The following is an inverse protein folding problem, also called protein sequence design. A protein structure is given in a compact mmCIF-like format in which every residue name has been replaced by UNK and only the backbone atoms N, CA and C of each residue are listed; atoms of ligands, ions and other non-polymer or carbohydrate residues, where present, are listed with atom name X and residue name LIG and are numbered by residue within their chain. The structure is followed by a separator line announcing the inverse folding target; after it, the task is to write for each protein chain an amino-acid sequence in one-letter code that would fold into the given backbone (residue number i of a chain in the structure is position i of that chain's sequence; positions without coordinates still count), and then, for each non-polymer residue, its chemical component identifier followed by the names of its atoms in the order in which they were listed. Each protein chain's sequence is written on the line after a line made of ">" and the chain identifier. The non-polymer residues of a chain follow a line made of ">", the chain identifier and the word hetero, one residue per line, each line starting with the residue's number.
data_IF_758885426154
#
_entry.id   IF_758885426154
#
_cell.length_a   1.000
_cell.length_b   1.000
_cell.length_c   1.000
_cell.angle_alpha   90.00
_cell.angle_beta   90.00
_cell.angle_gamma   90.00
#
_symmetry.space_group_name_H-M   'P 1'
#
loop_
_entity.id
_entity.type
_entity.pdbx_description
1 polymer ?
#
# COMPACT_ATOMS: atom_id res chain seq x y z
N UNK A 1 5.58 32.55 -2.26
CA UNK A 1 4.54 31.81 -1.82
C UNK A 1 4.06 30.58 -2.44
N UNK A 2 4.43 29.23 -2.51
CA UNK A 2 4.31 28.28 -2.71
C UNK A 2 2.44 28.09 -3.09
N UNK A 3 2.12 28.69 -3.91
CA UNK A 3 0.63 28.43 -4.39
C UNK A 3 0.52 26.90 -4.33
N UNK A 4 -0.04 25.71 -3.02
CA UNK A 4 -0.35 24.65 -3.11
C UNK A 4 -1.62 24.38 -4.03
N UNK A 5 -0.85 23.87 -5.16
CA UNK A 5 -2.26 23.00 -5.83
C UNK A 5 -3.23 22.63 -5.12
N UNK A 6 -4.01 22.97 -5.04
CA UNK A 6 -5.39 22.52 -4.05
C UNK A 6 -6.03 21.70 -5.61
N UNK A 7 -6.06 20.11 -4.98
CA UNK A 7 -6.23 19.24 -6.16
C UNK A 7 -8.06 19.74 -6.41
N UNK A 8 -8.70 19.93 -7.49
CA UNK A 8 -9.37 20.41 -7.65
C UNK A 8 -10.75 19.54 -6.97
N UNK A 9 -11.83 19.90 -6.31
CA UNK A 9 -13.08 19.38 -5.82
C UNK A 9 -13.83 18.61 -6.49
N UNK A 10 -13.55 17.36 -7.90
CA UNK A 10 -14.06 17.23 -8.58
C UNK A 10 -14.68 15.85 -8.24
N UNK A 11 -16.08 15.74 -8.63
CA UNK A 11 -16.82 14.56 -8.53
C UNK A 11 -15.83 13.09 -9.14
N UNK A 12 -15.82 12.30 -8.80
CA UNK A 12 -15.41 11.09 -9.35
C UNK A 12 -16.00 10.01 -10.18
N UNK A 13 -17.25 10.25 -10.16
CA UNK A 13 -18.30 9.97 -11.25
C UNK A 13 -19.19 10.37 -11.98
N UNK A 14 -19.05 11.78 -12.02
CA UNK A 14 -20.09 12.73 -12.65
C UNK A 14 -19.32 13.80 -13.36
N UNK A 15 -18.14 13.93 -12.84
CA UNK A 15 -16.87 15.55 -13.40
C UNK A 15 -17.87 16.70 -12.54
N UNK A 16 -18.55 16.48 -12.31
CA UNK A 16 -19.09 17.61 -10.94
C UNK A 16 -18.24 19.01 -9.91
N UNK A 17 -18.28 20.21 -10.78
CA UNK A 17 -17.05 20.34 -9.40
C UNK A 17 -17.32 20.48 -8.13
N UNK A 18 -16.92 21.03 -7.35
CA UNK A 18 -17.35 21.35 -5.74
C UNK A 18 -18.27 20.35 -4.53
N UNK A 19 -17.44 19.21 -5.26
CA UNK A 19 -17.76 17.96 -4.91
C UNK A 19 -17.47 18.26 -3.15
N UNK A 20 -18.54 17.80 -2.10
CA UNK A 20 -18.68 17.79 -1.28
C UNK A 20 -18.05 16.59 -0.37
N UNK A 21 -18.39 15.54 -0.70
CA UNK A 21 -18.59 14.11 -0.02
C UNK A 21 -17.11 13.65 -0.68
N UNK A 22 -16.15 13.42 0.39
CA UNK A 22 -14.68 13.04 0.42
C UNK A 22 -14.93 11.66 0.76
N UNK A 23 -13.78 11.05 0.27
CA UNK A 23 -13.84 9.64 0.37
C UNK A 23 -12.52 9.41 1.74
N UNK A 24 -12.61 8.40 2.93
CA UNK A 24 -11.77 8.19 3.75
C UNK A 24 -10.06 7.94 3.02
N UNK A 25 -9.98 7.75 2.04
CA UNK A 25 -8.43 7.50 1.27
C UNK A 25 -8.12 9.21 1.08
N UNK A 26 -8.83 10.11 0.78
CA UNK A 26 -8.74 11.72 0.93
C UNK A 26 -8.17 11.64 -0.82
N UNK A 27 -8.41 10.40 -1.47
CA UNK A 27 -8.19 10.97 -3.10
C UNK A 27 -8.67 10.90 -3.95
N UNK A 28 -10.29 11.05 -3.46
CA UNK A 28 -11.34 11.22 -4.43
C UNK A 28 -12.32 12.04 -4.05
N UNK A 29 -13.08 13.11 -4.55
CA UNK A 29 -14.85 13.41 -3.94
C UNK A 29 -15.53 12.98 -4.64
N UNK A 30 -17.31 13.14 -4.06
CA UNK A 30 -17.93 13.04 -5.17
C UNK A 30 -18.94 13.69 -4.30
N UNK A 31 -20.15 13.78 -5.57
CA UNK A 31 -21.20 14.59 -5.01
C UNK A 31 -21.86 14.46 -3.62
N UNK A 32 -21.89 12.85 -3.93
CA UNK A 32 -22.89 12.39 -2.43
C UNK A 32 -22.84 10.95 -2.81
N UNK A 33 -23.25 10.10 -1.66
CA UNK A 33 -23.36 8.73 -1.60
C UNK A 33 -23.52 7.89 -2.57
N UNK A 34 -24.39 8.21 -3.47
CA UNK A 34 -24.72 7.58 -4.93
C UNK A 34 -24.00 7.48 -5.96
N UNK A 35 -23.33 8.91 -6.15
CA UNK A 35 -21.75 8.85 -7.18
C UNK A 35 -20.66 7.99 -6.04
N UNK A 36 -20.96 8.72 -5.05
CA UNK A 36 -19.58 7.36 -4.28
C UNK A 36 -20.11 5.74 -4.70
N UNK A 37 -21.43 5.45 -4.74
CA UNK A 37 -21.70 4.08 -4.70
C UNK A 37 -21.48 2.95 -5.95
N UNK A 38 -21.61 4.57 -7.36
CA UNK A 38 -21.85 4.05 -8.33
C UNK A 38 -20.05 3.55 -8.77
N UNK A 39 -19.42 4.65 -8.76
CA UNK A 39 -17.72 4.39 -8.87
C UNK A 39 -17.17 3.14 -8.16
N UNK A 40 -17.69 2.80 -6.77
CA UNK A 40 -17.14 1.94 -5.63
C UNK A 40 -16.60 0.72 -6.40
N UNK A 41 -17.15 0.03 -6.77
CA UNK A 41 -16.95 -1.36 -7.63
C UNK A 41 -15.57 -1.34 -8.14
N UNK A 42 -14.82 0.14 -9.29
CA UNK A 42 -13.70 0.26 -9.19
C UNK A 42 -13.11 0.93 -8.62
N UNK A 43 -13.64 2.35 -7.58
CA UNK A 43 -12.61 2.76 -6.87
C UNK A 43 -11.89 1.80 -5.68
N UNK A 44 -12.58 1.07 -5.40
CA UNK A 44 -12.11 0.32 -4.38
C UNK A 44 -11.01 -0.90 -4.31
N UNK A 45 -10.89 -0.75 -5.57
CA UNK A 45 -9.32 -1.65 -6.23
C UNK A 45 -8.00 -0.59 -5.88
N UNK A 46 -8.39 0.69 -5.46
CA UNK A 46 -7.46 1.31 -5.55
C UNK A 46 -7.39 2.59 -4.38
N UNK A 47 -8.69 1.86 -3.77
CA UNK A 47 -9.23 2.82 -2.44
C UNK A 47 -8.01 2.68 -1.21
N UNK A 48 -6.56 3.37 -0.72
CA UNK A 48 -6.27 2.66 0.49
C UNK A 48 -6.61 2.41 1.69
N UNK A 49 -7.64 3.07 1.69
CA UNK A 49 -8.09 3.04 2.80
C UNK A 49 -9.29 1.70 3.24
N UNK A 50 -9.19 1.10 1.98
CA UNK A 50 -10.16 0.02 1.62
C UNK A 50 -9.42 -1.04 1.98
N UNK A 51 -8.38 -1.03 1.28
CA UNK A 51 -7.40 -1.86 1.20
C UNK A 51 -6.66 -2.20 2.65
N UNK A 52 -5.80 -1.15 3.29
CA UNK A 52 -5.46 -1.26 4.70
C UNK A 52 -6.09 -2.18 5.55
N UNK A 53 -7.51 -1.53 5.21
CA UNK A 53 -8.65 -2.60 6.24
C UNK A 53 -8.85 -4.13 5.82
N UNK A 54 -8.47 -4.65 4.29
CA UNK A 54 -8.36 -5.80 3.97
C UNK A 54 -7.00 -6.46 4.32
N UNK A 55 -6.08 -5.85 4.44
CA UNK A 55 -4.92 -5.96 4.54
C UNK A 55 -4.64 -6.35 6.35
N UNK A 56 -5.07 -5.57 7.44
CA UNK A 56 -5.47 -5.90 8.56
C UNK A 56 -6.08 -7.16 8.57
N UNK A 57 -7.07 -7.18 8.10
CA UNK A 57 -8.14 -8.78 7.93
C UNK A 57 -7.28 -9.84 7.77
N UNK A 58 -5.74 -9.86 6.61
CA UNK A 58 -5.07 -10.89 5.69
C UNK A 58 -4.41 -11.16 7.27
N UNK A 59 -3.66 -10.21 8.02
CA UNK A 59 -2.87 -10.27 8.98
C UNK A 59 -3.38 -11.34 9.80
N UNK A 60 -4.99 -10.71 10.15
CA UNK A 60 -5.35 -11.83 11.50
C UNK A 60 -5.47 -13.35 10.82
N UNK A 61 -5.74 -13.74 9.39
CA UNK A 61 -5.91 -14.67 8.82
C UNK A 61 -4.94 -15.70 8.47
N UNK A 62 -3.99 -14.93 7.85
CA UNK A 62 -2.59 -15.72 7.81
C UNK A 62 -1.61 -15.54 8.46
N UNK A 63 -1.47 -14.54 9.57
CA UNK A 63 -0.40 -14.18 10.44
C UNK A 63 0.79 -13.01 9.56
N UNK A 64 1.37 -12.21 9.93
CA UNK A 64 1.84 -10.84 9.53
C UNK A 64 3.12 -11.21 8.52
N UNK A 65 3.80 -12.56 8.54
CA UNK A 65 5.27 -12.79 7.69
C UNK A 65 4.59 -13.30 6.59
N UNK A 66 3.25 -13.55 5.97
CA UNK A 66 3.28 -14.03 4.46
C UNK A 66 3.18 -13.40 3.41
N UNK A 67 3.66 -13.95 2.42
CA UNK A 67 3.73 -13.22 1.40
C UNK A 67 3.39 -12.56 0.75
N UNK A 68 1.70 -13.02 0.72
CA UNK A 68 0.90 -12.06 0.31
C UNK A 68 0.62 -10.93 1.12
N UNK A 69 0.38 -10.77 2.25
CA UNK A 69 0.82 -9.60 2.80
C UNK A 69 1.59 -8.69 3.11
N UNK A 70 2.88 -8.91 2.27
CA UNK A 70 4.16 -8.55 1.70
C UNK A 70 4.22 -7.69 0.47
N UNK A 71 3.17 -8.25 -0.49
CA UNK A 71 3.23 -8.17 -2.06
C UNK A 71 1.64 -6.75 -1.30
N UNK A 72 0.76 -7.30 -0.63
CA UNK A 72 -0.35 -6.40 -0.35
C UNK A 72 0.47 -4.41 0.19
N UNK A 73 1.22 -4.72 1.12
CA UNK A 73 1.69 -3.69 1.72
C UNK A 73 2.48 -2.94 0.14
N UNK A 74 3.26 -3.69 -0.73
CA UNK A 74 3.99 -3.31 -1.66
C UNK A 74 3.17 -2.58 -2.71
N UNK A 75 1.89 -2.57 -2.71
CA UNK A 75 0.76 -2.53 -3.62
C UNK A 75 0.45 -1.15 -3.19
N UNK A 76 0.32 -0.90 -1.45
CA UNK A 76 -0.53 0.26 -0.77
C UNK A 76 0.59 1.41 -1.10
N UNK A 77 2.00 0.84 -0.72
CA UNK A 77 3.21 2.14 -1.26
C UNK A 77 2.82 2.13 -2.38
N UNK A 78 2.46 1.50 -3.50
CA UNK A 78 2.63 2.24 -5.00
C UNK A 78 1.35 3.60 -4.91
N UNK A 79 0.58 3.00 -4.33
CA UNK A 79 -0.93 3.81 -4.49
C UNK A 79 -0.78 5.00 -3.75
N UNK A 80 0.41 4.99 -2.08
CA UNK A 80 0.74 5.92 -1.83
C UNK A 80 1.46 7.37 -2.60
N UNK A 81 2.29 6.21 -3.06
CA UNK A 81 3.22 7.39 -3.78
C UNK A 81 2.53 8.24 -4.85
N UNK A 82 1.84 7.07 -5.64
CA UNK A 82 0.76 8.30 -6.86
C UNK A 82 0.18 8.92 -5.92
N UNK A 83 -0.16 9.33 -4.61
CA UNK A 83 -0.93 10.11 -4.15
C UNK A 83 -0.19 11.16 -4.00
N UNK A 84 1.42 11.13 -3.84
CA UNK A 84 2.16 11.98 -3.34
C UNK A 84 2.39 12.23 -1.51
N UNK A 85 1.91 10.84 -1.02
CA UNK A 85 1.49 10.56 0.27
C UNK A 85 3.27 9.85 0.73
N UNK A 86 4.36 10.45 0.35
CA UNK A 86 5.51 9.92 0.42
C UNK A 86 5.72 9.29 2.09
N UNK A 87 5.50 9.62 3.03
CA UNK A 87 5.70 9.38 4.09
C UNK A 87 4.88 8.07 4.13
N UNK A 88 3.95 8.13 3.99
CA UNK A 88 2.54 6.91 4.10
C UNK A 88 3.15 5.49 3.16
N UNK A 89 3.85 5.71 1.84
CA UNK A 89 4.59 5.22 0.70
C UNK A 89 5.95 4.32 1.64
N UNK A 90 6.31 5.13 1.97
CA UNK A 90 8.33 4.53 2.27
C UNK A 90 7.73 3.71 3.39
N UNK A 91 6.57 3.77 4.65
CA UNK A 91 6.30 2.72 5.58
C UNK A 91 5.81 1.50 5.17
N UNK A 92 4.84 1.61 4.30
CA UNK A 92 4.61 0.57 3.50
C UNK A 92 5.52 -0.45 2.51
N UNK A 93 6.74 0.56 2.02
CA UNK A 93 7.63 -0.39 1.03
C UNK A 93 8.78 -0.92 2.36
N UNK A 94 8.57 -0.02 3.35
CA UNK A 94 9.77 -0.76 4.24
C UNK A 94 9.13 -2.14 5.00
N UNK A 95 7.89 -2.16 5.15
CA UNK A 95 7.15 -3.04 5.44
C UNK A 95 7.41 -4.42 4.27
N UNK A 96 6.77 -3.85 3.31
CA UNK A 96 6.56 -4.95 1.94
C UNK A 96 8.34 -5.85 2.17
N UNK A 97 9.21 -4.90 2.60
CA UNK A 97 10.47 -5.31 2.04
C UNK A 97 11.17 -6.19 3.32
N UNK A 98 10.09 -6.08 4.82
CA UNK A 98 10.86 -6.45 5.54
C UNK A 98 10.01 -7.80 5.64
N UNK A 99 8.83 -8.74 5.07
CA UNK A 99 8.28 -9.50 4.91
C UNK A 99 9.01 -10.10 3.80
N UNK A 100 8.77 -9.39 2.69
CA UNK A 100 9.01 -10.47 1.18
C UNK A 100 11.01 -10.99 1.73
N UNK A 101 11.58 -10.51 2.02
CA UNK A 101 12.80 -10.59 2.91
C UNK A 101 13.06 -11.42 4.02
N UNK A 102 12.42 -11.90 4.77
CA UNK A 102 11.99 -12.74 5.88
C UNK A 102 11.41 -13.59 4.88
N UNK A 103 10.44 -14.29 4.13
CA UNK A 103 10.18 -15.28 3.16
C UNK A 103 10.68 -16.09 2.33
N UNK A 104 11.40 -14.94 1.64
CA UNK A 104 12.30 -15.47 0.36
C UNK A 104 13.88 -15.98 0.69
N UNK A 105 14.33 -15.15 1.95
CA UNK A 105 15.86 -15.07 1.66
C UNK A 105 16.51 -14.69 1.02
N UNK A 106 17.42 -13.83 1.10
CA UNK A 106 18.70 -13.24 0.47
C UNK A 106 18.58 -14.50 -1.14
N UNK A 107 18.43 -14.38 -2.10
CA UNK A 107 18.24 -15.51 -3.12
C UNK A 107 20.06 -15.39 -3.77
N UNK A 108 21.06 -15.70 -2.76
CA UNK A 108 22.27 -16.02 -3.05
C UNK A 108 22.20 -17.98 -4.17
N UNK A 109 21.82 -17.79 -4.94
CA UNK A 109 21.96 -19.39 -6.09
C UNK A 109 23.54 -19.92 -5.21
N UNK A 110 23.22 -20.66 -4.89
CA UNK A 110 24.93 -21.65 -4.52
C UNK A 110 24.91 -22.50 -5.60
N UNK A 111 25.33 -22.13 -7.11
CA UNK A 111 25.95 -22.82 -7.87
C UNK A 111 26.00 -24.14 -7.85
N UNK A 112 26.71 -24.35 -6.61
CA UNK A 112 27.48 -25.44 -6.27
C UNK A 112 26.24 -26.80 -5.94
N UNK A 113 25.12 -26.56 -5.44
CA UNK A 113 24.20 -27.49 -5.22
C UNK A 113 22.86 -27.39 -5.32
N UNK A 114 22.40 -26.34 -6.15
CA UNK A 114 20.68 -26.62 -6.14
C UNK A 114 20.33 -26.75 -4.90
N UNK A 115 20.50 -25.99 -3.79
CA UNK A 115 19.62 -25.88 -2.43
C UNK A 115 19.49 -24.53 -2.40
N UNK A 116 18.65 -23.90 -2.31
CA UNK A 116 18.12 -22.62 -1.84
C UNK A 116 18.50 -22.30 -0.29
N UNK A 117 19.36 -21.52 0.42
CA UNK A 117 19.76 -20.84 1.01
C UNK A 117 19.27 -19.75 1.60
N UNK A 118 18.06 -20.03 2.58
CA UNK A 118 17.12 -18.67 3.26
C UNK A 118 17.97 -18.37 4.58
N UNK A 119 18.96 -17.29 4.14
CA UNK A 119 19.48 -16.50 4.61
C UNK A 119 18.59 -14.83 5.23
N UNK A 120 18.78 -14.74 6.15
CA UNK A 120 17.48 -13.23 6.36
C UNK A 120 18.59 -12.51 5.67
N UNK A 121 17.58 -11.13 5.20
CA UNK A 121 18.58 -10.09 4.47
C UNK A 121 19.15 -9.45 5.06
N UNK A 122 20.41 -8.44 4.64
CA UNK A 122 21.16 -7.27 4.84
C UNK A 122 20.26 -6.28 5.69
N UNK A 123 19.57 -6.17 5.33
CA UNK A 123 18.07 -5.08 5.83
C UNK A 123 17.46 -5.86 7.20
N UNK A 124 17.31 -7.17 7.61
CA UNK A 124 16.30 -7.52 8.48
C UNK A 124 17.55 -7.93 9.55
N UNK A 125 19.23 -7.88 9.03
CA UNK A 125 19.97 -7.93 10.35
C UNK A 125 20.46 -6.48 10.57
N UNK A 126 19.82 -5.58 9.98
CA UNK A 126 20.27 -4.45 11.02
C UNK A 126 19.39 -3.60 11.81
N UNK A 127 17.89 -3.93 11.13
CA UNK A 127 16.49 -4.03 12.11
C UNK A 127 16.95 -4.67 13.24
N UNK A 128 17.59 -5.64 13.74
CA UNK A 128 17.83 -6.69 14.65
C UNK A 128 18.73 -6.12 15.67
N UNK A 129 19.42 -5.37 15.12
CA UNK A 129 20.53 -4.58 16.18
C UNK A 129 20.36 -3.08 16.70
N UNK A 130 19.24 -2.85 16.56
CA UNK A 130 18.43 -1.33 17.25
C UNK A 130 17.47 -1.59 18.15
N UNK A 131 17.24 -2.70 18.71
CA UNK A 131 16.59 -3.04 19.88
C UNK A 131 17.59 -2.99 21.02
#
# INVERSE_FOLDING_TARGET
>A
MEAGLEKPKVCGTCGAGDAPLKCPCKAVFYCNTECQGASWREHRKVCTWDLERKLERQRDRLGGDDLAIGNACFDLGVLYYQQTRLLEAEEHYLEALRIICAVEGEGSVNVANGKRVREPCRCLRQARSAG
#
